data_IF_717592123877
#
_entry.id   IF_717592123877
#
_cell.length_a   1.000
_cell.length_b   1.000
_cell.length_c   1.000
_cell.angle_alpha   90.00
_cell.angle_beta   90.00
_cell.angle_gamma   90.00
#
_symmetry.space_group_name_H-M   'P 1'
#
loop_
_entity.id
_entity.type
_entity.pdbx_description
1 polymer ?
#
# COMPACT_ATOMS: atom_id res chain seq x y z
N UNK A 1 26.02 11.05 -2.56
CA UNK A 1 24.92 10.76 -2.52
C UNK A 1 24.79 10.57 -3.76
N UNK A 2 24.26 9.92 -4.83
CA UNK A 2 23.70 9.43 -5.85
C UNK A 2 22.57 8.82 -6.06
N UNK A 3 21.57 9.48 -6.14
CA UNK A 3 20.26 9.51 -6.76
C UNK A 3 20.35 9.72 -8.07
N UNK A 4 20.54 8.75 -8.59
CA UNK A 4 20.49 8.97 -10.30
C UNK A 4 19.43 7.60 -10.46
N UNK A 5 18.12 8.09 -10.51
CA UNK A 5 17.39 6.87 -10.78
C UNK A 5 17.25 7.36 -12.75
N UNK A 6 17.74 6.61 -13.27
CA UNK A 6 18.17 7.45 -14.83
C UNK A 6 16.61 6.93 -15.31
N UNK A 7 15.70 6.09 -14.67
CA UNK A 7 14.45 5.44 -15.87
C UNK A 7 13.53 6.15 -14.84
N UNK A 8 12.29 6.81 -16.15
CA UNK A 8 11.09 7.49 -15.14
C UNK A 8 9.82 6.43 -15.78
N UNK A 9 9.70 5.04 -13.93
CA UNK A 9 8.64 4.43 -14.22
C UNK A 9 7.39 5.10 -14.11
N UNK A 10 6.41 4.44 -14.68
CA UNK A 10 4.66 4.71 -14.85
C UNK A 10 4.46 4.52 -12.99
N UNK A 11 3.92 5.24 -12.59
CA UNK A 11 3.31 5.17 -11.32
C UNK A 11 2.44 4.19 -11.48
N UNK A 12 2.92 3.51 -10.04
CA UNK A 12 1.67 2.10 -9.92
C UNK A 12 0.47 2.36 -9.19
N UNK A 13 -0.80 1.71 -10.12
CA UNK A 13 -1.87 1.72 -9.63
C UNK A 13 -1.89 0.66 -8.55
N UNK A 14 -1.61 0.80 -7.38
CA UNK A 14 -1.61 0.17 -5.97
C UNK A 14 -2.94 0.07 -4.95
N UNK A 15 -3.64 -0.87 -5.17
CA UNK A 15 -5.18 -1.15 -4.91
C UNK A 15 -5.46 -0.92 -3.25
N UNK A 16 -6.20 -0.04 -2.45
CA UNK A 16 -5.48 -0.79 -0.97
C UNK A 16 -7.74 0.17 -0.86
N UNK A 17 -8.73 -0.62 -0.62
CA UNK A 17 -9.92 -0.46 -0.55
C UNK A 17 -9.76 0.13 1.26
N UNK A 18 -10.28 1.28 1.66
CA UNK A 18 -11.15 1.95 2.76
C UNK A 18 -11.81 0.59 3.38
N UNK A 19 -11.27 0.30 4.59
CA UNK A 19 -11.77 -1.03 5.65
C UNK A 19 -12.64 -0.41 6.96
N UNK A 20 -12.45 0.27 7.12
CA UNK A 20 -12.32 1.40 8.37
C UNK A 20 -14.17 1.02 9.11
N UNK A 21 -14.94 1.19 7.69
CA UNK A 21 -16.53 1.31 7.99
C UNK A 21 -16.72 -0.22 8.13
N UNK A 22 -16.13 -1.09 7.90
CA UNK A 22 -16.46 -2.93 8.30
C UNK A 22 -15.97 -2.77 9.87
N UNK A 23 -15.31 -2.26 10.75
CA UNK A 23 -14.76 -2.48 11.99
C UNK A 23 -15.66 -1.50 12.79
N UNK A 24 -16.28 -0.50 12.60
CA UNK A 24 -17.01 0.47 13.45
C UNK A 24 -16.97 0.15 15.29
N UNK A 25 -17.42 -0.95 14.98
CA UNK A 25 -18.31 -1.59 15.98
C UNK A 25 -16.70 -2.20 17.41
N UNK A 26 -15.51 -2.09 16.87
CA UNK A 26 -14.69 -2.51 17.35
C UNK A 26 -14.51 -1.34 18.40
N UNK A 27 -13.58 -1.36 19.61
CA UNK A 27 -12.91 -0.38 20.19
C UNK A 27 -11.71 -0.21 19.84
N UNK A 28 -10.74 1.07 20.13
CA UNK A 28 -9.65 1.59 19.46
C UNK A 28 -8.37 1.07 19.46
N UNK A 29 -8.37 -0.24 20.81
CA UNK A 29 -7.21 -1.27 21.06
C UNK A 29 -7.47 -2.37 20.05
N UNK A 30 -8.52 -2.88 19.81
CA UNK A 30 -8.95 -3.86 18.87
C UNK A 30 -8.65 -3.26 17.26
N UNK A 31 -9.09 -2.41 16.89
CA UNK A 31 -8.93 -1.68 15.54
C UNK A 31 -7.12 -1.54 14.87
N UNK A 32 -6.33 -0.80 16.43
CA UNK A 32 -4.78 -0.69 15.90
C UNK A 32 -4.09 -2.21 15.78
N UNK A 33 -4.72 -3.45 16.16
CA UNK A 33 -5.00 -5.02 15.37
C UNK A 33 -5.16 -5.67 14.93
N UNK A 34 -6.51 -4.66 14.28
CA UNK A 34 -6.98 -5.30 12.78
C UNK A 34 -5.69 -4.38 11.55
N UNK A 35 -5.95 -2.96 12.27
CA UNK A 35 -4.75 -2.60 10.82
C UNK A 35 -2.67 -3.12 11.00
N UNK A 36 -2.99 -3.82 11.92
CA UNK A 36 -1.64 -4.35 11.80
C UNK A 36 -1.69 -5.76 11.02
N UNK A 37 -3.17 -6.49 11.45
CA UNK A 37 -3.49 -7.77 10.56
C UNK A 37 -3.36 -7.58 9.20
N UNK A 38 -3.80 -6.25 8.66
CA UNK A 38 -4.18 -5.96 7.30
C UNK A 38 -3.07 -5.66 6.65
N UNK A 39 -2.18 -4.57 7.91
CA UNK A 39 -0.84 -4.46 7.03
C UNK A 39 -0.24 -5.67 6.79
N UNK A 40 0.18 -6.71 7.47
CA UNK A 40 0.80 -7.81 7.44
C UNK A 40 0.16 -8.56 6.42
N UNK A 41 -1.13 -8.53 5.91
CA UNK A 41 -1.57 -9.45 4.83
C UNK A 41 -1.20 -9.06 3.18
N UNK A 42 -1.40 -7.26 3.43
CA UNK A 42 -0.88 -6.80 2.49
C UNK A 42 0.53 -6.98 1.78
N UNK A 43 1.56 -6.76 3.02
CA UNK A 43 2.87 -7.19 2.71
C UNK A 43 2.56 -8.69 2.13
N UNK A 44 2.35 -9.08 2.41
CA UNK A 44 2.45 -10.80 1.75
C UNK A 44 2.16 -11.04 0.29
N UNK A 45 0.96 -10.01 0.32
CA UNK A 45 1.05 -9.56 -1.49
C UNK A 45 1.65 -8.38 -2.22
N UNK A 46 2.43 -8.39 -1.62
CA UNK A 46 3.87 -6.60 -2.09
C UNK A 46 4.84 -7.48 -3.31
N UNK A 47 5.11 -8.88 -3.17
CA UNK A 47 5.76 -9.40 -4.40
C UNK A 47 4.78 -9.23 -5.73
N UNK A 48 3.63 -10.03 -5.34
CA UNK A 48 3.23 -10.27 -6.70
C UNK A 48 2.43 -8.54 -7.16
N UNK A 49 2.04 -7.66 -6.38
CA UNK A 49 1.55 -6.09 -6.88
C UNK A 49 2.73 -5.77 -7.53
N UNK A 50 4.04 -5.91 -7.35
CA UNK A 50 4.78 -5.34 -7.47
C UNK A 50 5.50 -5.52 -8.81
N UNK A 51 6.18 -6.75 -8.75
CA UNK A 51 6.30 -7.25 -9.84
C UNK A 51 4.75 -6.78 -10.91
N UNK A 52 3.78 -7.29 -10.71
CA UNK A 52 2.73 -7.16 -12.19
C UNK A 52 2.82 -5.08 -12.37
N UNK A 53 3.55 -4.44 -11.29
CA UNK A 53 3.62 -2.94 -11.79
C UNK A 53 4.61 -2.81 -12.87
N UNK A 54 5.58 -3.62 -12.48
CA UNK A 54 6.87 -3.80 -13.84
C UNK A 54 6.95 -4.65 -14.68
N UNK A 55 5.41 -5.08 -14.95
CA UNK A 55 4.98 -5.75 -16.48
C UNK A 55 5.67 -5.24 -17.81
N UNK A 56 5.71 -4.04 -18.09
CA UNK A 56 6.13 -3.94 -19.27
C UNK A 56 8.07 -3.99 -19.15
N UNK A 57 8.89 -3.54 -18.11
CA UNK A 57 10.23 -4.32 -18.25
C UNK A 57 10.32 -5.44 -17.76
N UNK A 58 9.51 -6.18 -17.40
CA UNK A 58 9.42 -7.58 -17.37
C UNK A 58 9.58 -8.04 -18.74
N UNK A 59 8.82 -7.43 -19.49
CA UNK A 59 8.56 -8.06 -20.93
C UNK A 59 9.62 -7.61 -21.86
N UNK A 60 10.02 -6.35 -21.74
CA UNK A 60 11.46 -5.88 -22.43
C UNK A 60 12.31 -7.01 -22.18
N UNK A 61 12.49 -7.76 -20.87
CA UNK A 61 13.60 -8.45 -20.39
C UNK A 61 13.75 -9.85 -20.79
N UNK A 62 12.04 -10.07 -20.88
CA UNK A 62 11.75 -11.49 -21.78
C UNK A 62 12.17 -11.63 -22.79
N UNK A 63 11.85 -10.61 -24.10
CA UNK A 63 12.00 -10.59 -25.66
C UNK A 63 13.37 -10.35 -25.83
N UNK A 64 14.47 -10.05 -24.58
CA UNK A 64 15.84 -10.17 -24.50
C UNK A 64 16.10 -11.10 -24.89
N UNK A 65 15.92 -12.01 -23.92
CA UNK A 65 16.28 -13.25 -23.92
C UNK A 65 15.75 -14.39 -25.13
N UNK A 66 14.88 -13.90 -25.39
CA UNK A 66 14.37 -15.07 -26.56
C UNK A 66 15.01 -14.70 -27.62
N UNK A 67 15.19 -13.15 -27.93
CA UNK A 67 15.95 -13.02 -29.12
C UNK A 67 17.38 -13.18 -29.21
N UNK A 68 18.17 -14.18 -28.17
CA UNK A 68 19.59 -14.59 -27.88
C UNK A 68 19.08 -15.68 -28.13
N UNK A 69 19.47 -17.00 -28.59
CA UNK A 69 19.60 -18.34 -28.64
C UNK A 69 20.78 -18.63 -27.69
N UNK A 70 20.72 -19.85 -27.08
CA UNK A 70 21.25 -20.23 -26.23
C UNK A 70 22.26 -19.65 -24.66
N UNK A 71 23.06 -18.88 -24.81
CA UNK A 71 24.44 -18.54 -24.63
C UNK A 71 24.65 -17.70 -23.70
N UNK A 72 23.89 -16.26 -23.93
CA UNK A 72 24.37 -14.74 -23.31
C UNK A 72 23.42 -14.07 -22.50
N UNK A 73 23.22 -14.38 -21.19
CA UNK A 73 22.68 -13.50 -20.15
C UNK A 73 22.91 -12.35 -20.25
N UNK A 74 24.32 -12.00 -20.71
CA UNK A 74 25.50 -10.64 -20.62
C UNK A 74 25.01 -9.62 -21.39
N UNK A 75 23.95 -10.13 -22.84
CA UNK A 75 23.41 -8.79 -23.53
C UNK A 75 22.65 -8.25 -23.11
N UNK A 76 21.94 -9.32 -22.56
CA UNK A 76 20.07 -8.37 -21.82
C UNK A 76 21.02 -7.35 -20.47
N UNK A 77 21.75 -7.28 -20.28
CA UNK A 77 22.47 -6.67 -19.13
C UNK A 77 21.34 -4.94 -18.54
N UNK A 78 20.86 -4.46 -19.28
CA UNK A 78 20.37 -2.91 -19.89
C UNK A 78 18.98 -3.13 -19.40
N UNK A 79 18.33 -4.33 -19.89
CA UNK A 79 17.06 -5.17 -19.22
C UNK A 79 16.35 -5.27 -18.81
N UNK A 80 17.58 -5.99 -17.51
CA UNK A 80 17.27 -6.59 -16.23
C UNK A 80 17.94 -5.67 -15.65
N UNK A 81 18.95 -4.51 -15.94
CA UNK A 81 19.20 -3.87 -14.62
C UNK A 81 17.42 -2.46 -14.63
N UNK A 82 17.36 -2.56 -15.76
CA UNK A 82 15.94 -1.64 -15.91
C UNK A 82 14.69 -2.48 -14.87
N UNK A 83 14.24 -3.71 -15.31
CA UNK A 83 13.52 -4.38 -14.85
C UNK A 83 13.48 -4.48 -12.79
N UNK A 84 15.40 -4.41 -12.46
CA UNK A 84 15.68 -4.60 -11.36
C UNK A 84 14.97 -3.51 -10.43
N UNK A 85 15.12 -2.17 -11.13
CA UNK A 85 15.37 -1.02 -10.61
C UNK A 85 14.03 -0.66 -10.74
N UNK A 86 12.81 -0.97 -11.60
CA UNK A 86 11.60 -0.92 -11.74
C UNK A 86 11.08 -1.62 -10.25
N UNK A 87 11.64 -2.91 -9.79
CA UNK A 87 11.05 -3.49 -8.60
C UNK A 87 11.37 -2.91 -7.00
N UNK A 88 12.58 -2.50 -6.86
CA UNK A 88 13.63 -1.72 -5.99
C UNK A 88 12.20 -0.24 -6.36
N UNK A 89 12.26 0.64 -7.33
CA UNK A 89 11.62 1.79 -6.82
C UNK A 89 10.14 1.63 -5.82
N UNK A 90 9.53 0.65 -7.35
CA UNK A 90 8.01 0.10 -6.91
C UNK A 90 7.47 -0.34 -5.68
N UNK A 91 8.99 -1.14 -5.08
CA UNK A 91 8.42 -1.69 -3.72
C UNK A 91 8.75 -0.98 -2.80
N UNK A 92 9.36 0.49 -2.82
CA UNK A 92 9.20 1.15 -1.98
C UNK A 92 8.18 2.41 -1.83
N UNK A 93 7.46 2.21 -3.07
CA UNK A 93 6.45 2.72 -3.74
C UNK A 93 5.72 2.12 -2.39
N UNK A 94 5.38 0.65 -2.94
CA UNK A 94 4.54 0.09 -2.01
C UNK A 94 4.30 0.16 -0.44
N UNK A 95 5.33 0.60 -0.07
CA UNK A 95 5.45 0.54 1.35
C UNK A 95 5.28 2.10 2.03
N UNK A 96 5.43 2.57 0.82
CA UNK A 96 4.85 4.31 1.59
C UNK A 96 2.97 4.43 0.84
N UNK A 97 3.20 3.89 0.32
CA UNK A 97 1.50 3.55 -0.49
C UNK A 97 0.78 3.01 1.03
N UNK A 98 0.67 1.70 1.52
CA UNK A 98 0.51 0.69 2.14
C UNK A 98 0.60 1.80 3.80
N UNK A 99 1.56 2.11 3.83
CA UNK A 99 1.63 3.29 5.46
C UNK A 99 0.78 4.28 5.26
N UNK A 100 0.34 5.33 4.39
CA UNK A 100 -0.40 6.09 4.08
C UNK A 100 -2.22 5.49 4.39
N UNK A 101 -2.21 4.46 3.42
CA UNK A 101 -3.63 4.14 3.50
C UNK A 101 -4.06 3.53 4.87
N UNK A 102 -3.01 2.59 5.87
CA UNK A 102 -3.19 2.27 7.32
C UNK A 102 -3.18 3.25 7.81
N UNK A 103 -2.54 4.11 7.98
CA UNK A 103 -2.91 5.58 8.28
C UNK A 103 -3.96 6.46 8.45
N UNK A 104 -4.64 6.39 7.08
CA UNK A 104 -5.68 7.28 6.50
C UNK A 104 -7.34 6.29 7.30
N UNK A 105 -7.09 4.80 7.19
CA UNK A 105 -8.05 4.15 8.00
C UNK A 105 -8.57 4.52 9.40
N UNK A 106 -6.90 4.64 10.29
CA UNK A 106 -6.73 4.74 11.70
C UNK A 106 -7.72 6.18 11.77
N UNK A 107 -7.08 7.25 11.01
CA UNK A 107 -7.69 8.78 11.40
C UNK A 107 -8.90 8.86 11.03
N UNK A 108 -9.42 8.36 9.72
CA UNK A 108 -11.20 8.35 10.06
C UNK A 108 -12.10 7.23 11.13
N UNK A 109 -11.07 6.24 11.26
CA UNK A 109 -11.89 5.13 12.62
C UNK A 109 -11.74 6.21 14.02
N UNK A 110 -10.60 7.21 14.22
CA UNK A 110 -10.19 7.65 15.18
C UNK A 110 -11.83 9.37 15.11
N UNK A 111 -11.32 9.51 13.99
CA UNK A 111 -12.78 10.55 13.86
C UNK A 111 -14.31 10.45 13.89
N UNK A 112 -14.47 9.19 13.75
CA UNK A 112 -15.79 8.57 14.00
C UNK A 112 -16.09 7.97 15.65
N UNK A 113 -14.97 7.69 16.19
CA UNK A 113 -15.37 7.68 17.88
C UNK A 113 -15.20 9.13 18.23
N UNK A 114 -14.76 10.09 17.94
CA UNK A 114 -14.89 11.25 18.72
C UNK A 114 -16.10 11.66 18.07
N UNK A 115 -16.56 11.61 17.11
CA UNK A 115 -18.03 11.97 16.57
C UNK A 115 -18.65 11.25 17.74
N UNK A 116 -19.03 9.80 17.53
CA UNK A 116 -20.27 9.19 18.79
C UNK A 116 -19.96 9.67 20.30
N UNK A 117 -18.78 10.12 20.65
CA UNK A 117 -18.55 10.71 22.12
C UNK A 117 -19.26 11.94 22.35
N UNK A 118 -18.95 12.79 21.38
CA UNK A 118 -19.83 14.11 21.08
C UNK A 118 -20.98 13.89 21.05
N UNK A 119 -21.42 13.00 20.61
CA UNK A 119 -23.26 12.64 19.91
C UNK A 119 -23.68 12.53 21.93
N UNK A 120 -22.68 11.74 22.27
CA UNK A 120 -23.20 11.05 23.60
C UNK A 120 -23.40 11.76 24.94
N UNK A 121 -22.50 12.75 24.77
CA UNK A 121 -22.08 13.60 25.95
C UNK A 121 -22.95 15.11 25.72
N UNK A 122 -23.52 15.24 24.48
CA UNK A 122 -24.99 16.46 23.95
C UNK A 122 -26.06 15.65 24.52
N UNK A 123 -26.49 14.57 24.69
CA UNK A 123 -27.66 13.63 24.96
C UNK A 123 -27.61 13.66 26.47
N UNK A 124 -26.54 13.17 27.22
CA UNK A 124 -26.68 13.58 28.11
C UNK A 124 -26.92 15.01 28.70
N UNK A 125 -26.30 16.34 28.13
CA UNK A 125 -26.35 17.55 28.71
C UNK A 125 -27.81 17.98 28.42
N UNK A 126 -28.51 17.58 26.99
CA UNK A 126 -30.10 17.45 26.97
C UNK A 126 -31.13 16.76 27.72
N UNK A 127 -30.74 15.64 28.38
CA UNK A 127 -31.96 14.97 29.17
C UNK A 127 -31.97 16.24 30.23
N UNK A 128 -32.99 16.81 30.65
CA UNK A 128 -33.62 17.72 31.33
C UNK A 128 -33.43 17.06 32.63
N UNK A 129 -32.83 17.68 34.07
CA UNK A 129 -32.96 16.94 35.13
C UNK A 129 -34.30 16.62 35.45
N UNK A 130 -34.90 15.43 35.56
CA UNK A 130 -36.25 14.83 35.68
C UNK A 130 -36.03 14.58 37.82
N UNK A 131 -35.66 16.07 38.12
CA UNK A 131 -35.90 15.76 40.16
C UNK A 131 -37.37 17.17 39.73
#
# INVERSE_FOLDING_TARGET
MKDNSTYRFKEPNFSFPDYYKEFLNLYPEEFDQVSNDIKNFKQQQKKIQVEASCFEQKKDYEDCKEKLSFLHTYFCFSENHKYSECISVNSRKFDRYLKYFIYSNKQSYMKFWEDQEKQYLEKIQQEPSKK
#
